data_IF_626696500301
#
_entry.id   IF_626696500301
#
_cell.length_a   1.000
_cell.length_b   1.000
_cell.length_c   1.000
_cell.angle_alpha   90.00
_cell.angle_beta   90.00
_cell.angle_gamma   90.00
#
_symmetry.space_group_name_H-M   'P 1'
#
loop_
_entity.id
_entity.type
_entity.pdbx_description
1 polymer ?
#
# COMPACT_ATOMS: atom_id res chain seq x y z
N UNK A 1 -34.85 -13.67 40.02
CA UNK A 1 -33.92 -12.26 40.51
C UNK A 1 -32.83 -12.08 39.23
N UNK A 2 -33.32 -11.15 38.24
CA UNK A 2 -32.84 -9.85 38.15
C UNK A 2 -31.61 -9.86 37.15
N UNK A 3 -31.67 -10.13 36.50
CA UNK A 3 -31.30 -8.70 35.57
C UNK A 3 -29.88 -7.79 35.92
N UNK A 4 -28.67 -7.79 35.35
CA UNK A 4 -28.27 -7.03 35.61
C UNK A 4 -26.49 -6.75 35.32
N UNK A 5 -25.79 -6.28 33.88
CA UNK A 5 -24.42 -6.02 33.42
C UNK A 5 -24.01 -6.81 32.37
N UNK A 6 -24.94 -6.70 31.25
CA UNK A 6 -25.20 -6.52 30.14
C UNK A 6 -24.86 -5.38 29.16
N UNK A 7 -23.80 -4.53 29.12
CA UNK A 7 -24.51 -2.87 28.86
C UNK A 7 -23.14 -1.95 29.03
N UNK A 8 -21.95 -2.83 28.87
CA UNK A 8 -21.13 -1.12 28.75
C UNK A 8 -20.11 -1.59 27.28
N UNK A 9 -19.90 -2.76 27.12
CA UNK A 9 -19.08 -2.88 25.71
C UNK A 9 -19.67 -3.35 24.55
N UNK A 10 -20.28 -2.04 24.44
CA UNK A 10 -20.91 -1.47 22.70
C UNK A 10 -20.53 -0.09 22.39
N UNK A 11 -19.78 0.59 23.04
CA UNK A 11 -19.53 1.91 22.30
C UNK A 11 -17.87 2.17 22.18
N UNK A 12 -16.67 0.79 21.68
CA UNK A 12 -15.41 1.40 21.53
C UNK A 12 -15.26 0.95 20.23
N UNK A 13 -16.30 0.49 18.76
CA UNK A 13 -15.92 -0.03 17.95
C UNK A 13 -15.69 1.04 16.73
N UNK A 14 -16.41 2.24 16.92
CA UNK A 14 -17.17 3.14 16.08
C UNK A 14 -16.12 4.74 15.97
N UNK A 15 -14.87 4.35 15.80
CA UNK A 15 -13.94 5.50 15.74
C UNK A 15 -12.32 5.31 15.00
N UNK A 16 -12.24 4.78 14.17
CA UNK A 16 -11.28 4.54 12.78
C UNK A 16 -11.79 4.36 11.30
N UNK A 17 -12.73 4.94 11.20
CA UNK A 17 -12.41 5.01 9.76
C UNK A 17 -13.03 6.68 9.26
N UNK A 18 -11.89 7.57 9.36
CA UNK A 18 -11.88 9.12 8.58
C UNK A 18 -10.85 10.12 9.11
N UNK A 19 -10.28 9.99 8.62
CA UNK A 19 -9.34 11.22 9.11
C UNK A 19 -7.67 11.42 8.76
N UNK A 20 -7.46 11.42 6.80
CA UNK A 20 -6.22 11.75 6.73
C UNK A 20 -5.52 13.32 7.00
N UNK A 21 -4.45 13.08 7.78
CA UNK A 21 -4.02 14.59 7.91
C UNK A 21 -2.82 14.56 9.17
N UNK A 22 -1.35 14.84 8.37
CA UNK A 22 0.02 14.98 9.76
C UNK A 22 -0.31 16.01 10.75
N UNK A 23 0.46 15.25 12.02
CA UNK A 23 1.31 15.84 12.81
C UNK A 23 1.80 14.83 13.79
N UNK A 24 2.83 14.30 13.66
CA UNK A 24 3.64 13.77 14.91
C UNK A 24 4.63 14.28 15.57
N UNK A 25 4.36 15.44 16.25
CA UNK A 25 5.85 15.75 16.91
C UNK A 25 5.03 15.79 17.89
N UNK A 26 6.51 15.56 19.58
CA UNK A 26 6.60 15.20 20.33
C UNK A 26 5.76 14.13 21.38
N UNK A 27 6.62 13.41 21.21
CA UNK A 27 6.15 11.86 22.21
C UNK A 27 7.77 12.07 22.99
N UNK A 28 8.04 12.58 23.90
CA UNK A 28 9.21 12.16 24.50
C UNK A 28 9.41 12.76 25.48
N UNK A 29 9.45 12.70 26.89
CA UNK A 29 9.57 12.94 28.13
C UNK A 29 8.10 12.55 29.19
N UNK A 30 7.99 11.61 29.38
CA UNK A 30 7.91 11.41 31.00
C UNK A 30 7.56 10.04 31.71
N UNK A 31 8.89 9.55 31.36
CA UNK A 31 9.38 8.27 32.62
C UNK A 31 10.28 8.64 33.49
N UNK A 32 10.55 8.75 34.82
CA UNK A 32 9.61 7.57 35.70
C UNK A 32 10.32 7.85 37.42
N UNK A 33 10.17 8.55 38.09
CA UNK A 33 10.52 8.69 39.47
C UNK A 33 9.50 8.44 40.64
N UNK A 34 9.23 7.24 41.14
CA UNK A 34 7.99 7.24 42.25
C UNK A 34 8.07 5.67 42.77
N UNK A 35 8.66 4.85 43.19
CA UNK A 35 8.72 3.80 44.06
C UNK A 35 9.73 3.50 44.86
N UNK A 36 9.86 3.40 45.97
CA UNK A 36 11.08 2.41 47.43
C UNK A 36 11.75 4.33 47.87
N UNK A 37 10.87 4.52 48.91
CA UNK A 37 12.32 4.98 49.80
C UNK A 37 10.57 4.63 51.24
N UNK A 38 11.40 3.25 51.93
CA UNK A 38 11.05 3.26 53.37
C UNK A 38 12.04 2.03 54.18
N UNK A 39 12.24 3.19 55.32
CA UNK A 39 12.80 2.18 56.92
C UNK A 39 14.49 2.10 56.48
N UNK A 40 14.72 1.87 57.31
CA UNK A 40 15.36 2.05 59.00
C UNK A 40 15.92 3.37 59.38
N UNK A 41 15.11 3.54 60.94
CA UNK A 41 15.48 4.18 61.78
C UNK A 41 16.79 3.73 62.59
N UNK A 42 17.62 4.52 63.58
CA UNK A 42 17.67 4.09 64.96
C UNK A 42 19.35 5.03 65.11
N UNK A 43 19.09 5.54 66.15
CA UNK A 43 18.99 6.20 67.13
C UNK A 43 20.51 5.91 68.01
N UNK A 44 21.27 6.56 68.28
CA UNK A 44 22.19 6.84 69.46
C UNK A 44 23.36 7.31 70.01
N UNK A 45 23.68 8.46 70.71
CA UNK A 45 24.80 8.82 71.61
C UNK A 45 25.30 9.59 71.81
N UNK A 46 24.63 10.63 72.33
CA UNK A 46 24.54 11.84 73.37
C UNK A 46 25.90 12.03 74.63
N UNK A 47 26.14 13.08 74.52
CA UNK A 47 26.73 13.87 76.20
C UNK A 47 27.93 12.45 76.70
N UNK A 48 29.01 13.37 77.27
CA UNK A 48 29.37 13.23 78.93
C UNK A 48 30.65 12.54 78.72
N UNK A 49 31.78 12.84 79.64
CA UNK A 49 31.98 14.30 80.34
C UNK A 49 33.69 13.42 81.08
N UNK A 50 34.75 13.92 81.83
CA UNK A 50 34.79 13.66 82.89
C UNK A 50 36.84 12.96 82.63
N UNK A 51 37.62 13.70 82.60
CA UNK A 51 39.01 13.65 83.17
C UNK A 51 38.62 12.51 83.92
N UNK A 52 40.17 11.93 84.67
CA UNK A 52 40.98 12.74 85.54
C UNK A 52 42.56 12.14 85.19
N UNK A 53 43.10 12.78 85.92
CA UNK A 53 44.59 12.39 86.74
C UNK A 53 45.59 12.57 86.12
N UNK A 54 46.42 13.54 86.59
CA UNK A 54 48.17 13.82 86.52
C UNK A 54 48.54 12.39 87.03
N UNK A 55 49.89 11.87 87.05
CA UNK A 55 51.25 12.68 87.31
C UNK A 55 52.12 11.15 86.77
N UNK A 56 53.44 11.49 86.57
CA UNK A 56 54.75 11.06 86.74
C UNK A 56 54.75 9.76 86.17
N UNK A 57 56.25 9.07 85.66
CA UNK A 57 57.91 9.12 85.85
C UNK A 57 57.99 8.63 85.18
N UNK A 58 59.50 9.95 85.08
CA UNK A 58 60.75 9.04 84.06
C UNK A 58 60.51 8.53 83.13
N UNK A 59 61.31 9.59 82.11
CA UNK A 59 62.14 8.71 81.01
C UNK A 59 63.35 7.59 81.00
N UNK A 60 62.83 7.18 80.90
CA UNK A 60 64.68 5.86 80.59
C UNK A 60 64.63 5.33 79.36
N UNK A 61 63.93 5.71 78.09
CA UNK A 61 64.45 5.01 76.95
C UNK A 61 65.56 4.99 76.22
N UNK A 62 66.53 4.21 75.61
CA UNK A 62 66.92 3.89 74.74
C UNK A 62 68.14 3.05 74.30
N UNK A 63 67.43 1.59 73.68
CA UNK A 63 68.23 0.60 72.44
C UNK A 63 67.20 -0.22 72.56
N UNK A 64 66.45 -0.73 72.89
CA UNK A 64 65.89 -2.32 72.71
C UNK A 64 64.21 -1.57 72.50
N UNK A 65 63.46 -0.78 73.08
CA UNK A 65 62.35 -0.12 72.56
C UNK A 65 62.37 0.11 71.26
N UNK A 66 63.50 1.14 70.93
CA UNK A 66 63.36 1.59 69.54
C UNK A 66 63.25 0.66 68.29
N UNK A 67 64.05 -0.77 68.61
CA UNK A 67 64.32 -1.46 67.42
C UNK A 67 63.11 -2.62 67.50
N UNK A 68 61.91 -2.51 68.53
CA UNK A 68 60.67 -3.41 68.46
C UNK A 68 59.70 -2.18 67.97
N UNK A 69 60.12 -0.83 68.34
CA UNK A 69 59.22 0.00 67.52
C UNK A 69 59.39 0.01 65.82
N UNK A 70 60.73 -0.08 65.87
CA UNK A 70 60.98 -0.03 64.27
C UNK A 70 60.57 -1.46 63.83
N UNK A 71 61.04 -2.58 64.31
CA UNK A 71 60.12 -4.06 63.84
C UNK A 71 58.67 -3.83 63.55
N UNK A 72 57.68 -3.58 64.61
CA UNK A 72 56.30 -3.42 64.60
C UNK A 72 55.92 -2.40 63.18
N UNK A 73 56.92 -1.03 63.32
CA UNK A 73 56.66 0.05 62.27
C UNK A 73 56.73 -0.92 60.71
N UNK A 74 57.59 -1.94 60.69
CA UNK A 74 58.12 -2.91 59.31
C UNK A 74 57.15 -3.31 58.92
N UNK A 75 56.90 -4.26 59.76
CA UNK A 75 55.68 -5.01 59.90
C UNK A 75 54.29 -4.99 59.80
N UNK A 76 53.69 -3.93 60.41
CA UNK A 76 52.54 -2.93 59.82
C UNK A 76 52.71 -2.33 58.53
N UNK A 77 53.94 -1.46 57.68
CA UNK A 77 54.23 -1.09 56.73
C UNK A 77 53.70 -2.35 55.76
N UNK A 78 54.45 -3.68 56.40
CA UNK A 78 54.34 -4.45 54.93
C UNK A 78 53.16 -5.27 54.94
N UNK A 79 51.90 -4.98 56.18
CA UNK A 79 50.94 -5.86 55.83
C UNK A 79 50.22 -4.68 55.18
N UNK A 80 50.32 -3.30 55.51
CA UNK A 80 49.49 -2.48 54.89
C UNK A 80 49.61 -2.44 53.33
N UNK A 81 50.81 -2.86 52.93
CA UNK A 81 51.41 -3.34 51.37
C UNK A 81 50.24 -4.51 50.73
N UNK A 82 50.63 -5.35 51.72
CA UNK A 82 49.74 -6.67 51.42
C UNK A 82 48.66 -6.49 51.44
N UNK A 83 47.87 -5.45 51.94
CA UNK A 83 46.53 -5.83 52.20
C UNK A 83 46.26 -4.89 51.08
N UNK A 84 46.90 -3.54 50.48
CA UNK A 84 46.89 -2.85 49.46
C UNK A 84 46.83 -3.81 47.87
N UNK A 85 47.97 -4.44 47.83
CA UNK A 85 48.26 -5.19 46.90
C UNK A 85 46.74 -6.56 46.29
N UNK A 86 46.39 -7.08 47.74
CA UNK A 86 45.17 -7.50 47.69
C UNK A 86 43.80 -6.95 47.39
N UNK A 87 44.00 -5.74 47.97
CA UNK A 87 42.72 -4.84 47.34
C UNK A 87 42.38 -4.79 45.73
N UNK A 88 43.84 -3.67 45.47
CA UNK A 88 44.22 -3.64 43.86
C UNK A 88 43.79 -5.58 42.94
N UNK A 89 44.29 -6.31 43.41
CA UNK A 89 44.47 -7.47 43.06
C UNK A 89 42.33 -8.20 42.66
N UNK A 90 41.86 -7.84 44.29
CA UNK A 90 40.69 -7.69 44.24
C UNK A 90 39.87 -6.68 42.94
N UNK A 91 39.97 -5.59 42.58
CA UNK A 91 39.56 -4.73 42.10
C UNK A 91 39.94 -5.26 40.69
N UNK A 92 41.20 -5.37 40.10
CA UNK A 92 41.11 -5.98 39.18
C UNK A 92 40.33 -7.25 38.57
N UNK A 93 39.93 -7.94 39.37
CA UNK A 93 39.29 -9.38 39.20
C UNK A 93 37.73 -8.89 39.25
N UNK A 94 37.79 -8.01 39.87
CA UNK A 94 35.87 -7.61 39.57
C UNK A 94 35.93 -6.87 38.34
N UNK A 95 36.80 -5.78 37.95
CA UNK A 95 36.62 -5.16 36.53
C UNK A 95 36.62 -6.03 35.42
N UNK A 96 37.75 -7.38 35.35
CA UNK A 96 37.81 -8.19 34.30
C UNK A 96 36.28 -9.21 34.76
N UNK A 97 35.54 -9.13 35.71
CA UNK A 97 34.39 -10.34 35.69
C UNK A 97 33.38 -9.27 34.88
N UNK A 98 33.04 -7.94 35.41
CA UNK A 98 32.63 -6.62 34.80
C UNK A 98 32.34 -6.85 33.29
N UNK A 99 33.45 -7.26 32.38
CA UNK A 99 34.17 -6.89 31.36
C UNK A 99 33.56 -8.58 30.55
N UNK A 100 33.77 -9.32 31.31
CA UNK A 100 33.60 -10.54 31.04
C UNK A 100 31.66 -10.90 30.86
N UNK A 101 31.58 -10.07 31.93
CA UNK A 101 29.89 -10.03 31.69
C UNK A 101 28.94 -9.06 30.71
N UNK A 102 29.92 -8.28 30.67
CA UNK A 102 29.37 -7.20 29.68
C UNK A 102 29.22 -8.03 27.98
N UNK A 103 30.46 -8.21 27.84
CA UNK A 103 30.80 -9.33 26.87
C UNK A 103 30.01 -10.33 26.23
N UNK A 104 29.16 -11.40 27.56
CA UNK A 104 28.41 -12.46 27.64
C UNK A 104 26.98 -11.55 26.88
N UNK A 105 26.69 -10.63 27.82
CA UNK A 105 25.18 -10.08 27.35
C UNK A 105 25.29 -9.11 26.10
N UNK A 106 26.16 -8.52 25.62
CA UNK A 106 26.35 -7.82 24.19
C UNK A 106 26.58 -9.31 23.16
N UNK A 107 27.21 -10.80 23.64
CA UNK A 107 26.78 -11.70 22.41
C UNK A 107 25.51 -12.48 22.92
N UNK A 108 24.39 -12.59 23.94
CA UNK A 108 23.33 -12.53 23.71
C UNK A 108 22.61 -11.67 23.15
N UNK A 109 22.69 -10.49 23.20
CA UNK A 109 21.56 -9.39 22.27
C UNK A 109 22.15 -9.87 20.59
N UNK A 110 23.58 -10.00 20.24
CA UNK A 110 23.87 -10.20 18.87
C UNK A 110 23.00 -11.21 18.69
N UNK A 111 22.89 -12.35 19.37
CA UNK A 111 22.44 -13.50 19.18
C UNK A 111 20.78 -13.78 18.99
N UNK A 112 19.92 -12.93 19.75
CA UNK A 112 18.45 -12.53 19.99
C UNK A 112 18.15 -11.60 18.68
N UNK A 113 19.01 -10.60 18.47
CA UNK A 113 18.77 -9.66 17.11
C UNK A 113 19.22 -10.71 15.80
N UNK A 114 19.98 -11.15 15.79
CA UNK A 114 20.44 -12.66 14.93
C UNK A 114 18.96 -13.33 14.66
N UNK A 115 18.07 -14.00 15.44
CA UNK A 115 17.15 -14.41 15.34
C UNK A 115 15.67 -14.15 15.45
N UNK A 116 16.12 -12.57 15.66
CA UNK A 116 14.93 -11.95 15.27
C UNK A 116 15.05 -11.75 13.49
N UNK A 117 15.97 -11.15 13.35
CA UNK A 117 16.23 -11.56 11.62
C UNK A 117 15.18 -12.01 10.81
N UNK A 118 16.09 -13.24 11.16
CA UNK A 118 16.01 -15.00 10.10
C UNK A 118 14.55 -15.22 10.86
N UNK A 119 13.95 -14.94 11.91
CA UNK A 119 12.47 -14.94 11.61
C UNK A 119 11.53 -13.82 10.78
N UNK A 120 12.03 -12.92 11.15
CA UNK A 120 11.16 -11.68 10.25
C UNK A 120 11.82 -11.96 8.77
N UNK A 121 12.62 -12.34 8.19
CA UNK A 121 12.75 -12.81 6.79
C UNK A 121 12.38 -14.33 6.23
N UNK A 122 12.31 -15.10 7.53
CA UNK A 122 11.07 -16.39 6.67
C UNK A 122 9.55 -15.77 6.59
N UNK A 123 9.32 -14.97 7.54
CA UNK A 123 7.86 -14.79 7.63
C UNK A 123 7.85 -13.64 6.22
N UNK A 124 8.49 -12.97 5.97
CA UNK A 124 8.39 -12.12 4.88
C UNK A 124 8.16 -13.19 3.46
N UNK A 125 9.09 -13.59 3.73
CA UNK A 125 9.63 -14.76 2.09
C UNK A 125 8.35 -15.73 1.87
N UNK A 126 7.41 -16.43 3.31
CA UNK A 126 6.32 -16.71 3.14
C UNK A 126 4.88 -16.13 2.62
N UNK A 127 4.98 -14.57 3.54
CA UNK A 127 4.05 -13.85 2.70
C UNK A 127 4.36 -13.52 1.07
N UNK A 128 5.84 -13.49 0.51
CA UNK A 128 5.70 -13.03 -0.80
C UNK A 128 5.35 -14.59 -1.51
N UNK A 129 5.39 -15.35 -1.02
CA UNK A 129 5.01 -17.02 -1.70
C UNK A 129 3.66 -17.04 -1.33
N UNK A 130 3.10 -16.42 -0.67
CA UNK A 130 1.50 -16.73 -0.44
C UNK A 130 1.00 -15.53 -1.84
N UNK A 131 1.39 -14.15 -1.59
CA UNK A 131 1.42 -13.20 -2.81
C UNK A 131 1.20 -13.91 -3.73
N UNK A 132 2.46 -14.25 -4.38
CA UNK A 132 2.29 -15.20 -5.62
C UNK A 132 1.59 -16.03 -6.18
N UNK A 133 1.31 -16.70 -4.99
CA UNK A 133 0.04 -18.29 -5.24
C UNK A 133 -1.41 -17.26 -5.47
N UNK A 134 -1.49 -16.41 -4.49
CA UNK A 134 -2.95 -15.87 -4.60
C UNK A 134 -2.92 -14.97 -5.93
N UNK A 135 -1.74 -14.44 -6.85
CA UNK A 135 -1.94 -13.34 -7.92
C UNK A 135 -1.92 -14.85 -9.04
N UNK A 136 -1.43 -15.68 -8.54
CA UNK A 136 -1.86 -16.62 -10.16
C UNK A 136 -2.68 -17.28 -10.34
N UNK A 137 -3.62 -18.00 -9.38
CA UNK A 137 -4.78 -18.06 -8.78
C UNK A 137 -5.68 -16.86 -9.77
N UNK A 138 -5.85 -15.89 -9.38
CA UNK A 138 -6.04 -14.73 -9.61
C UNK A 138 -6.22 -14.43 -11.50
N UNK A 139 -4.88 -14.60 -11.90
CA UNK A 139 -4.71 -14.27 -13.09
C UNK A 139 -5.61 -15.64 -14.12
N UNK A 140 -5.16 -16.85 -13.33
CA UNK A 140 -5.83 -18.33 -14.02
C UNK A 140 -7.01 -18.05 -13.96
N UNK A 141 -8.07 -17.02 -12.65
CA UNK A 141 -9.66 -17.30 -12.51
C UNK A 141 -10.26 -16.32 -13.83
N UNK A 142 -9.42 -15.36 -13.43
CA UNK A 142 -9.14 -14.19 -14.93
C UNK A 142 -9.65 -14.59 -16.22
N UNK A 143 -8.16 -15.57 -16.82
CA UNK A 143 -8.14 -16.09 -18.38
C UNK A 143 -9.43 -17.12 -18.48
N UNK A 144 -10.22 -17.77 -17.00
CA UNK A 144 -11.13 -18.89 -17.28
C UNK A 144 -12.49 -17.83 -17.88
N UNK A 145 -12.82 -16.82 -16.97
CA UNK A 145 -13.91 -16.05 -16.74
C UNK A 145 -13.72 -15.19 -18.17
N UNK A 146 -12.47 -14.85 -18.87
CA UNK A 146 -12.43 -14.31 -20.30
C UNK A 146 -12.51 -15.45 -21.33
N UNK A 147 -12.35 -16.24 -21.14
CA UNK A 147 -13.28 -17.86 -22.03
C UNK A 147 -14.46 -17.80 -21.86
N UNK A 148 -15.01 -18.13 -20.71
CA UNK A 148 -16.37 -18.32 -20.61
C UNK A 148 -17.00 -16.82 -21.47
N UNK A 149 -16.36 -15.84 -21.09
CA UNK A 149 -17.56 -14.63 -22.17
C UNK A 149 -17.46 -14.97 -23.48
N UNK A 150 -16.44 -14.87 -23.95
CA UNK A 150 -16.19 -15.49 -24.96
C UNK A 150 -16.53 -16.25 -25.70
N UNK A 151 -16.48 -17.31 -25.17
CA UNK A 151 -17.57 -18.89 -25.75
C UNK A 151 -19.32 -18.48 -26.09
N UNK A 152 -19.22 -17.67 -24.66
CA UNK A 152 -21.17 -17.14 -24.77
C UNK A 152 -21.10 -15.77 -25.58
N UNK A 153 -20.14 -15.34 -26.21
CA UNK A 153 -20.53 -14.06 -27.09
C UNK A 153 -20.60 -15.03 -29.05
N UNK A 154 -19.59 -15.86 -28.60
CA UNK A 154 -19.75 -16.76 -29.83
C UNK A 154 -20.73 -17.69 -30.26
N UNK A 155 -21.48 -18.17 -28.85
CA UNK A 155 -22.43 -19.04 -28.82
C UNK A 155 -23.57 -18.05 -29.51
N UNK A 156 -23.70 -17.02 -28.60
CA UNK A 156 -24.94 -16.01 -28.96
C UNK A 156 -24.73 -15.40 -30.64
N UNK A 157 -23.64 -14.92 -30.93
CA UNK A 157 -23.53 -15.43 -32.08
C UNK A 157 -23.78 -15.68 -33.17
N UNK A 158 -23.44 -17.24 -33.11
CA UNK A 158 -24.08 -18.28 -34.10
C UNK A 158 -25.44 -18.45 -33.78
N UNK A 159 -25.83 -17.95 -32.49
CA UNK A 159 -27.82 -18.40 -32.42
C UNK A 159 -28.64 -17.27 -32.73
N UNK A 160 -27.71 -16.14 -33.31
CA UNK A 160 -28.35 -14.72 -34.30
C UNK A 160 -28.24 -14.89 -35.56
N UNK A 161 -26.58 -15.51 -36.06
CA UNK A 161 -26.54 -16.10 -37.34
C UNK A 161 -27.25 -17.24 -37.91
N UNK A 162 -27.74 -18.43 -37.11
CA UNK A 162 -28.76 -19.44 -37.41
C UNK A 162 -30.17 -18.97 -37.43
N UNK A 163 -30.16 -17.47 -36.75
CA UNK A 163 -31.56 -17.20 -36.80
C UNK A 163 -32.03 -16.25 -37.89
N UNK A 164 -31.28 -15.68 -38.68
CA UNK A 164 -31.26 -14.76 -39.80
C UNK A 164 -32.57 -15.35 -40.83
N UNK A 165 -32.72 -14.90 -41.55
CA UNK A 165 -34.23 -14.80 -42.43
C UNK A 165 -33.82 -14.93 -43.84
N UNK A 166 -34.10 -15.58 -44.63
CA UNK A 166 -34.60 -15.30 -45.88
C UNK A 166 -34.37 -13.73 -46.62
N UNK A 167 -35.32 -13.15 -46.05
CA UNK A 167 -35.55 -11.12 -45.77
C UNK A 167 -35.02 -10.55 -45.68
N UNK A 168 -34.22 -11.18 -44.63
CA UNK A 168 -32.80 -10.33 -44.04
C UNK A 168 -32.13 -10.46 -44.67
N UNK A 169 -31.28 -11.67 -45.53
CA UNK A 169 -30.41 -12.00 -46.36
C UNK A 169 -30.49 -10.64 -47.53
N UNK A 170 -32.13 -11.08 -48.24
CA UNK A 170 -32.35 -9.93 -49.11
C UNK A 170 -32.18 -8.74 -48.72
N UNK A 171 -32.34 -8.27 -48.24
CA UNK A 171 -32.45 -7.13 -47.41
C UNK A 171 -31.11 -6.40 -47.47
N UNK A 172 -29.76 -7.25 -46.98
CA UNK A 172 -28.25 -6.96 -47.17
C UNK A 172 -27.65 -7.24 -48.79
N UNK A 173 -28.38 -7.92 -49.40
CA UNK A 173 -28.02 -7.94 -50.94
C UNK A 173 -28.79 -6.43 -51.55
N UNK A 174 -29.89 -6.08 -50.98
CA UNK A 174 -30.24 -4.90 -51.57
C UNK A 174 -29.62 -3.49 -51.19
N UNK A 175 -29.36 -3.98 -50.46
CA UNK A 175 -28.47 -2.54 -49.48
C UNK A 175 -27.37 -2.10 -50.34
N UNK A 176 -26.99 -3.49 -50.64
CA UNK A 176 -25.29 -3.28 -51.02
C UNK A 176 -25.56 -3.11 -52.74
N UNK A 177 -26.36 -3.60 -53.45
CA UNK A 177 -26.84 -2.68 -54.95
C UNK A 177 -27.14 -1.38 -54.80
N UNK A 178 -27.87 -1.10 -54.09
CA UNK A 178 -28.15 0.43 -53.92
C UNK A 178 -26.92 1.10 -53.54
N UNK A 179 -25.89 1.02 -52.82
CA UNK A 179 -24.73 1.79 -52.64
C UNK A 179 -23.77 1.55 -53.77
N UNK A 180 -23.95 0.45 -54.79
CA UNK A 180 -23.20 0.66 -55.99
C UNK A 180 -23.73 1.52 -56.70
N UNK A 181 -25.09 2.38 -57.16
CA UNK A 181 -25.96 2.97 -57.94
C UNK A 181 -25.79 4.02 -57.28
N UNK A 182 -25.96 4.56 -56.10
CA UNK A 182 -26.24 5.93 -55.68
C UNK A 182 -25.66 5.87 -54.54
N UNK A 183 -25.12 7.09 -53.69
CA UNK A 183 -24.87 7.41 -52.51
C UNK A 183 -26.40 7.29 -51.32
N UNK A 184 -26.54 7.02 -50.25
CA UNK A 184 -27.30 7.07 -49.63
C UNK A 184 -26.56 7.14 -47.94
N UNK A 185 -27.43 7.97 -47.30
CA UNK A 185 -27.24 8.24 -45.49
C UNK A 185 -27.63 6.54 -45.18
N UNK A 186 -27.57 6.50 -43.75
CA UNK A 186 -27.52 5.15 -43.19
C UNK A 186 -29.03 5.16 -43.20
N UNK A 187 -29.78 6.11 -42.22
CA UNK A 187 -31.18 5.91 -42.40
C UNK A 187 -32.19 6.53 -43.84
N UNK A 188 -31.26 7.38 -44.66
CA UNK A 188 -31.91 6.99 -46.35
C UNK A 188 -32.05 5.74 -46.54
N UNK A 189 -30.88 4.82 -46.86
CA UNK A 189 -31.08 3.60 -46.96
C UNK A 189 -32.03 2.36 -46.45
N UNK A 190 -32.45 3.18 -44.94
CA UNK A 190 -33.05 1.82 -44.29
C UNK A 190 -34.90 1.98 -44.91
N UNK A 191 -34.73 3.79 -45.06
CA UNK A 191 -36.19 4.06 -45.96
C UNK A 191 -36.31 3.96 -46.98
N UNK A 192 -35.31 3.53 -47.91
CA UNK A 192 -35.62 3.39 -49.30
C UNK A 192 -35.87 1.92 -49.00
N UNK A 193 -35.14 0.49 -48.45
CA UNK A 193 -35.68 -0.97 -48.25
C UNK A 193 -36.98 -0.92 -48.05
N UNK A 194 -37.22 -0.03 -46.70
CA UNK A 194 -38.86 0.45 -46.38
C UNK A 194 -39.74 0.12 -47.61
N UNK A 195 -39.24 1.16 -48.55
CA UNK A 195 -39.97 1.46 -49.59
C UNK A 195 -40.07 0.47 -50.43
N UNK A 196 -39.24 -0.38 -50.67
CA UNK A 196 -39.38 -1.88 -51.70
C UNK A 196 -39.88 -2.76 -50.81
N UNK A 197 -40.38 -2.49 -49.85
CA UNK A 197 -41.42 -3.43 -49.24
C UNK A 197 -40.69 -4.70 -47.73
N UNK A 198 -39.48 -4.00 -47.68
CA UNK A 198 -38.92 -4.94 -46.64
C UNK A 198 -40.02 -4.10 -45.11
N UNK A 199 -39.41 -4.96 -43.85
CA UNK A 199 -40.32 -4.86 -42.97
C UNK A 199 -39.13 -3.86 -42.21
N UNK A 200 -39.30 -3.05 -40.96
CA UNK A 200 -38.61 -2.04 -40.70
C UNK A 200 -37.52 -2.88 -40.09
N UNK A 201 -37.88 -4.01 -39.21
CA UNK A 201 -36.52 -5.08 -38.56
C UNK A 201 -35.83 -5.76 -40.01
N UNK A 202 -35.94 -5.93 -41.11
CA UNK A 202 -35.56 -6.64 -41.81
C UNK A 202 -34.24 -5.12 -42.61
N UNK A 203 -35.39 -4.22 -42.97
CA UNK A 203 -34.29 -3.26 -43.93
C UNK A 203 -33.35 -2.80 -42.85
N UNK A 204 -34.06 -2.48 -41.39
CA UNK A 204 -32.43 -2.53 -40.66
C UNK A 204 -31.54 -3.28 -40.29
N UNK A 205 -31.69 -4.72 -40.44
CA UNK A 205 -30.75 -5.55 -40.56
C UNK A 205 -30.37 -5.45 -41.78
N UNK A 206 -30.37 -5.00 -42.90
CA UNK A 206 -29.73 -5.20 -43.93
C UNK A 206 -28.98 -4.34 -43.75
N UNK A 207 -29.03 -2.88 -43.31
CA UNK A 207 -28.06 -1.83 -43.44
C UNK A 207 -26.99 -1.83 -42.67
N UNK A 208 -27.27 -2.60 -41.10
CA UNK A 208 -26.35 -2.94 -40.25
C UNK A 208 -25.37 -3.89 -40.52
N UNK A 209 -25.35 -4.85 -41.16
CA UNK A 209 -24.86 -6.55 -41.68
C UNK A 209 -24.20 -6.00 -42.75
N UNK A 210 -23.94 -4.49 -43.72
CA UNK A 210 -23.07 -4.28 -44.38
C UNK A 210 -21.77 -3.59 -44.08
N UNK A 211 -20.88 -3.58 -44.50
CA UNK A 211 -19.51 -2.55 -44.45
C UNK A 211 -19.40 -1.59 -45.44
N UNK A 212 -19.51 -0.46 -44.92
CA UNK A 212 -19.87 0.77 -45.30
C UNK A 212 -19.02 1.81 -44.53
N UNK A 213 -18.46 3.02 -45.42
CA UNK A 213 -18.36 4.24 -44.68
C UNK A 213 -19.25 5.21 -44.89
N UNK A 214 -19.84 5.29 -43.88
CA UNK A 214 -20.77 6.55 -43.81
C UNK A 214 -20.50 7.56 -44.02
N UNK A 215 -19.24 8.04 -43.57
CA UNK A 215 -18.64 9.31 -43.83
C UNK A 215 -18.41 9.44 -45.40
N UNK A 216 -17.78 8.83 -45.59
CA UNK A 216 -17.73 8.94 -47.34
C UNK A 216 -18.79 8.69 -48.39
N UNK A 217 -19.68 8.14 -47.91
CA UNK A 217 -21.29 8.30 -48.65
C UNK A 217 -21.78 9.67 -48.73
N UNK A 218 -21.43 10.82 -47.78
CA UNK A 218 -21.77 11.75 -47.64
C UNK A 218 -20.87 12.61 -48.56
N UNK A 219 -19.92 12.45 -48.87
CA UNK A 219 -18.29 12.88 -49.58
C UNK A 219 -19.41 12.54 -50.91
N UNK A 220 -19.53 11.40 -51.58
CA UNK A 220 -19.95 10.73 -52.67
C UNK A 220 -21.47 11.53 -53.07
N UNK A 221 -22.19 11.34 -52.00
CA UNK A 221 -23.44 12.84 -51.71
C UNK A 221 -23.51 13.49 -52.36
N UNK A 222 -22.63 14.53 -51.24
CA UNK A 222 -22.15 16.45 -51.95
C UNK A 222 -21.55 16.55 -53.06
N UNK A 223 -20.97 15.46 -53.87
CA UNK A 223 -20.47 15.61 -54.94
C UNK A 223 -21.71 15.38 -56.27
N UNK A 224 -22.64 14.28 -55.88
CA UNK A 224 -24.09 14.35 -56.92
C UNK A 224 -24.53 15.43 -56.70
N UNK A 225 -24.83 15.95 -55.97
CA UNK A 225 -25.23 17.45 -55.57
C UNK A 225 -24.83 18.06 -56.57
N UNK A 226 -23.55 18.42 -56.16
CA UNK A 226 -22.72 19.48 -57.29
C UNK A 226 -22.55 19.57 -58.56
N UNK A 227 -22.15 17.78 -59.08
CA UNK A 227 -22.68 18.07 -60.51
C UNK A 227 -23.88 18.43 -60.92
N UNK A 228 -25.02 18.22 -60.31
CA UNK A 228 -26.25 19.04 -60.81
C UNK A 228 -27.03 19.83 -60.64
N UNK A 229 -26.42 20.73 -59.81
CA UNK A 229 -26.70 22.55 -59.34
C UNK A 229 -25.68 23.07 -58.57
N UNK A 230 -25.55 24.11 -57.90
CA UNK A 230 -24.82 24.71 -57.07
C UNK A 230 -25.63 24.96 -55.88
N UNK A 231 -24.80 24.71 -54.99
CA UNK A 231 -25.19 25.03 -53.74
C UNK A 231 -24.02 26.25 -53.21
N UNK A 232 -24.65 26.84 -51.79
CA UNK A 232 -23.60 27.60 -51.02
C UNK A 232 -23.16 26.90 -50.37
N UNK A 233 -22.32 26.91 -48.80
CA UNK A 233 -21.35 25.74 -48.33
C UNK A 233 -22.62 24.93 -47.12
N UNK A 234 -23.48 26.41 -46.37
CA UNK A 234 -24.19 26.22 -45.63
C UNK A 234 -25.60 25.34 -46.21
N UNK A 235 -26.23 26.03 -47.45
CA UNK A 235 -27.25 24.74 -48.43
C UNK A 235 -26.60 23.50 -48.35
N UNK A 236 -25.59 23.31 -48.94
CA UNK A 236 -25.06 21.86 -49.13
C UNK A 236 -25.08 20.96 -47.94
N UNK A 237 -24.41 21.50 -46.79
CA UNK A 237 -25.01 21.09 -45.09
C UNK A 237 -25.93 20.35 -45.10
N UNK A 238 -27.07 21.60 -44.87
CA UNK A 238 -28.49 21.63 -44.98
C UNK A 238 -28.90 20.20 -45.49
N UNK A 239 -28.62 20.72 -46.97
CA UNK A 239 -29.07 19.25 -48.11
C UNK A 239 -28.91 17.34 -47.70
N UNK A 240 -27.53 17.71 -47.27
CA UNK A 240 -26.85 16.20 -46.72
C UNK A 240 -27.69 16.20 -45.43
N UNK A 241 -27.75 16.91 -44.43
CA UNK A 241 -28.68 16.67 -43.05
C UNK A 241 -30.29 16.06 -43.89
N UNK A 242 -30.56 16.34 -44.79
CA UNK A 242 -32.19 16.57 -45.10
C UNK A 242 -32.05 15.34 -45.33
N UNK A 243 -30.81 14.65 -46.24
CA UNK A 243 -30.83 13.08 -46.98
C UNK A 243 -30.50 11.99 -45.40
N UNK A 244 -30.60 12.96 -44.85
CA UNK A 244 -29.96 12.03 -42.85
C UNK A 244 -28.73 11.52 -42.59
N UNK A 245 -27.84 12.46 -42.91
CA UNK A 245 -26.52 12.26 -42.42
C UNK A 245 -26.33 12.79 -41.60
N UNK A 246 -25.73 12.37 -40.43
CA UNK A 246 -25.03 13.15 -39.54
C UNK A 246 -24.77 14.96 -39.74
N UNK A 247 -24.93 15.65 -39.01
CA UNK A 247 -24.04 16.98 -38.98
C UNK A 247 -22.70 16.84 -39.11
N UNK A 248 -22.13 16.08 -38.85
CA UNK A 248 -20.48 15.59 -38.68
C UNK A 248 -20.46 15.44 -40.44
N UNK A 249 -20.66 14.47 -40.77
CA UNK A 249 -20.48 13.64 -42.06
C UNK A 249 -20.55 14.96 -43.21
N UNK A 250 -22.12 15.67 -42.95
CA UNK A 250 -22.23 16.46 -44.30
C UNK A 250 -21.60 18.08 -43.76
N UNK A 251 -21.08 18.03 -42.83
CA UNK A 251 -19.83 19.05 -42.32
C UNK A 251 -18.47 18.51 -43.12
N UNK A 252 -17.91 17.77 -42.71
CA UNK A 252 -17.35 16.64 -43.20
C UNK A 252 -17.49 17.01 -45.02
N UNK A 253 -18.09 15.95 -45.84
CA UNK A 253 -18.40 15.90 -47.26
C UNK A 253 -18.20 17.36 -47.99
N UNK A 254 -18.80 18.26 -47.01
CA UNK A 254 -18.62 19.70 -48.01
C UNK A 254 -17.64 20.04 -48.09
N UNK A 255 -16.27 20.24 -46.73
CA UNK A 255 -15.36 20.37 -46.91
C UNK A 255 -14.44 19.51 -47.81
N UNK A 256 -14.39 18.49 -48.12
CA UNK A 256 -13.66 17.62 -49.00
C UNK A 256 -14.36 18.22 -50.57
N UNK A 257 -15.40 18.65 -50.91
CA UNK A 257 -15.62 19.06 -52.12
C UNK A 257 -15.71 20.19 -52.40
N UNK A 258 -14.91 21.27 -51.51
CA UNK A 258 -14.15 22.54 -51.94
C UNK A 258 -15.21 23.33 -51.34
N UNK A 259 -15.65 23.91 -50.29
CA UNK A 259 -15.84 24.94 -49.41
C UNK A 259 -15.52 24.55 -48.18
#
# INVERSE_FOLDING_TARGET
MLTALAGVLAFFVLAFVKGKGNRLGNFAKSGGCLFALLVIALIAGAISEETPVAEEVTAIASAEDKEQEEQEAKEQAQKEQEEREAEEQAEKEQEEREVEEQAQKEQEEREAEEQAQKEQEEQEAKEQEQKEQEAKEAEEQAKKEEEERKAKEEEERKAKEASVTVSQEQAVAMAQQYLNYTAFSKSGLIDQLKFEGFSTEDATYGVENITVDWQEQAVVMAQHYLDYTSFSRQGLIDQLTFEGFSTEHATYAVSQVGF
#
